data_IF_136194990530
#
_entry.id   IF_136194990530
#
_cell.length_a   1.000
_cell.length_b   1.000
_cell.length_c   1.000
_cell.angle_alpha   90.00
_cell.angle_beta   90.00
_cell.angle_gamma   90.00
#
_symmetry.space_group_name_H-M   'P 1'
#
loop_
_entity.id
_entity.type
_entity.pdbx_description
1 polymer ?
#
# COMPACT_ATOMS: atom_id res chain seq x y z
N UNK A 1 -13.37 26.77 -39.68
CA UNK A 1 -12.80 27.11 -38.45
C UNK A 1 -13.41 26.03 -37.45
N UNK A 2 -13.78 24.92 -37.38
CA UNK A 2 -14.29 23.90 -36.67
C UNK A 2 -13.46 22.71 -35.41
N UNK A 3 -12.41 22.55 -35.91
CA UNK A 3 -11.41 21.69 -36.37
C UNK A 3 -10.27 21.19 -34.84
N UNK A 4 -10.08 22.51 -34.29
CA UNK A 4 -8.74 22.58 -32.71
C UNK A 4 -9.34 22.56 -31.58
N UNK A 5 -10.45 21.85 -31.14
CA UNK A 5 -10.91 21.40 -29.95
C UNK A 5 -10.80 20.27 -29.23
N UNK A 6 -10.02 18.95 -30.45
CA UNK A 6 -10.11 17.88 -29.98
C UNK A 6 -8.72 17.34 -29.50
N UNK A 7 -8.20 18.06 -28.85
CA UNK A 7 -6.72 17.43 -28.75
C UNK A 7 -5.96 17.65 -27.76
N UNK A 8 -6.40 18.31 -26.61
CA UNK A 8 -6.17 18.72 -25.57
C UNK A 8 -6.58 18.01 -24.16
N UNK A 9 -7.09 16.61 -24.41
CA UNK A 9 -7.15 15.93 -23.33
C UNK A 9 -6.48 14.60 -22.46
N UNK A 10 -5.55 13.95 -23.41
CA UNK A 10 -4.38 12.91 -23.89
C UNK A 10 -3.24 13.42 -23.04
N UNK A 11 -2.85 14.46 -22.16
CA UNK A 11 -1.57 14.78 -21.82
C UNK A 11 -1.53 14.14 -19.95
N UNK A 12 -2.49 14.22 -19.27
CA UNK A 12 -2.64 13.44 -17.62
C UNK A 12 -2.28 12.01 -17.99
N UNK A 13 -1.71 11.73 -18.46
CA UNK A 13 -0.92 10.13 -18.38
C UNK A 13 0.24 10.06 -17.37
N UNK A 14 0.62 10.67 -16.54
CA UNK A 14 1.53 10.77 -15.49
C UNK A 14 1.08 9.44 -15.20
N UNK A 15 2.69 8.46 -15.37
CA UNK A 15 2.47 7.21 -15.00
C UNK A 15 3.00 7.18 -13.45
N UNK A 16 1.90 7.06 -12.57
CA UNK A 16 2.21 6.96 -10.88
C UNK A 16 1.47 5.34 -11.15
N UNK A 17 2.20 4.58 -10.80
CA UNK A 17 1.30 2.96 -10.18
C UNK A 17 1.28 3.18 -8.99
N UNK A 18 0.61 2.54 -8.74
CA UNK A 18 -0.17 2.28 -7.13
C UNK A 18 0.81 2.20 -6.06
N UNK A 19 1.19 2.79 -5.08
CA UNK A 19 1.93 3.32 -4.10
C UNK A 19 2.33 2.10 -3.44
N UNK A 20 3.35 1.42 -3.62
CA UNK A 20 3.00 0.34 -2.44
C UNK A 20 3.29 0.60 -0.64
N UNK A 21 2.93 -0.44 -0.37
CA UNK A 21 2.64 -0.13 1.35
C UNK A 21 2.58 -1.79 1.98
N UNK A 22 3.38 -1.75 2.64
CA UNK A 22 3.83 -3.12 3.21
C UNK A 22 3.51 -2.97 4.37
N UNK A 23 2.55 -4.17 4.79
CA UNK A 23 2.03 -4.05 6.31
C UNK A 23 2.68 -5.13 7.01
N UNK A 24 2.81 -4.90 8.31
CA UNK A 24 3.29 -6.05 9.06
C UNK A 24 2.66 -6.63 10.26
N UNK A 25 2.92 -7.34 10.68
CA UNK A 25 2.27 -7.94 12.08
C UNK A 25 3.12 -9.09 12.65
N UNK A 26 2.30 -9.09 14.06
CA UNK A 26 3.08 -9.92 15.45
C UNK A 26 1.94 -11.34 15.30
N UNK A 27 2.62 -12.54 15.35
CA UNK A 27 1.63 -13.66 15.19
C UNK A 27 0.61 -13.50 16.19
N UNK A 28 -0.42 -12.92 16.53
CA UNK A 28 -1.15 -12.71 17.18
C UNK A 28 -2.38 -12.64 16.62
N UNK A 29 -3.41 -13.34 17.24
CA UNK A 29 -4.83 -13.55 16.24
C UNK A 29 -5.63 -12.12 16.08
N UNK A 30 -5.33 -10.92 16.91
CA UNK A 30 -6.05 -9.83 16.84
C UNK A 30 -5.34 -8.52 15.68
N UNK A 31 -3.78 -9.25 15.79
CA UNK A 31 -3.08 -8.49 14.55
C UNK A 31 -3.53 -8.97 13.20
N UNK A 32 -3.49 -10.46 13.49
CA UNK A 32 -3.56 -10.71 12.03
C UNK A 32 -5.27 -10.10 11.45
N UNK A 33 -6.11 -9.79 12.38
CA UNK A 33 -7.65 -9.30 11.54
C UNK A 33 -7.31 -7.66 11.54
N UNK A 34 -6.28 -7.17 12.19
CA UNK A 34 -6.15 -5.47 12.09
C UNK A 34 -5.28 -5.68 10.25
N UNK A 35 -4.13 -6.34 10.40
CA UNK A 35 -3.48 -6.17 8.85
C UNK A 35 -4.09 -6.25 7.93
N UNK A 36 -5.36 -7.42 7.76
CA UNK A 36 -5.88 -7.72 6.20
C UNK A 36 -6.83 -6.61 6.49
N UNK A 37 -7.64 -6.07 7.59
CA UNK A 37 -7.88 -5.00 7.83
C UNK A 37 -7.84 -3.62 7.13
N UNK A 38 -6.55 -3.62 7.00
CA UNK A 38 -5.45 -2.48 6.65
C UNK A 38 -5.19 -2.79 5.13
N UNK A 39 -4.89 -4.30 4.88
CA UNK A 39 -4.54 -4.14 3.52
C UNK A 39 -5.83 -3.85 2.54
N UNK A 40 -7.18 -4.22 2.78
CA UNK A 40 -8.03 -4.16 2.42
C UNK A 40 -8.22 -2.67 1.92
N UNK A 41 -8.39 -1.80 3.30
CA UNK A 41 -8.48 -0.06 3.13
C UNK A 41 -7.68 0.33 2.65
N UNK A 42 -6.42 0.15 2.51
CA UNK A 42 -5.70 0.98 1.48
C UNK A 42 -5.39 0.50 0.24
N UNK A 43 -5.49 -0.81 -0.41
CA UNK A 43 -6.22 -1.07 -1.66
C UNK A 43 -7.50 -0.40 -2.01
N UNK A 44 -8.46 -0.51 -1.32
CA UNK A 44 -9.47 0.51 -2.01
C UNK A 44 -9.41 1.72 -1.92
N UNK A 45 -8.48 2.42 -1.25
CA UNK A 45 -7.93 4.25 -0.75
C UNK A 45 -7.26 3.75 -2.59
N UNK A 46 -6.39 2.99 -3.36
CA UNK A 46 -5.85 3.46 -4.62
C UNK A 46 -4.11 3.21 -3.88
N UNK A 47 -3.54 2.43 -3.18
CA UNK A 47 -2.38 1.78 -3.19
C UNK A 47 -2.44 0.35 -3.34
N UNK A 48 -1.10 -0.27 -3.36
CA UNK A 48 -0.68 -1.64 -3.68
C UNK A 48 -0.14 -2.01 -2.52
N UNK A 49 -1.42 -2.58 -1.29
CA UNK A 49 -1.24 -2.90 0.03
C UNK A 49 -0.57 -4.78 -0.61
N UNK A 50 0.17 -4.65 0.89
CA UNK A 50 0.72 -6.24 0.77
C UNK A 50 0.40 -6.62 2.74
N UNK A 51 0.13 -7.44 3.03
CA UNK A 51 0.05 -7.84 4.23
C UNK A 51 0.67 -9.47 4.47
N UNK A 52 1.53 -9.13 5.77
CA UNK A 52 2.52 -10.28 5.92
C UNK A 52 2.36 -10.37 7.39
N UNK A 53 2.37 -11.34 8.23
CA UNK A 53 2.94 -11.33 9.50
C UNK A 53 4.54 -12.51 9.99
N UNK A 54 5.20 -11.74 10.86
CA UNK A 54 6.42 -11.67 10.62
C UNK A 54 7.63 -12.47 11.75
N UNK A 55 6.39 -12.24 13.18
CA UNK A 55 6.54 -13.28 14.13
C UNK A 55 6.39 -12.20 15.67
N UNK A 56 7.42 -12.34 16.29
CA UNK A 56 7.71 -11.68 17.79
C UNK A 56 7.69 -10.02 17.61
N UNK A 57 7.70 -9.14 18.69
CA UNK A 57 7.66 -7.92 18.39
C UNK A 57 9.23 -7.43 18.59
N UNK A 58 10.36 -7.95 18.69
CA UNK A 58 11.92 -7.77 18.24
C UNK A 58 11.99 -7.82 16.85
N UNK A 59 11.16 -9.02 16.17
CA UNK A 59 11.42 -9.06 14.34
C UNK A 59 10.91 -8.16 13.41
N UNK A 60 9.38 -8.04 14.30
CA UNK A 60 8.43 -6.60 13.63
C UNK A 60 8.90 -5.65 13.94
N UNK A 61 9.56 -5.36 15.02
CA UNK A 61 10.58 -3.77 15.18
C UNK A 61 12.02 -4.19 14.37
N UNK A 62 12.52 -4.77 14.25
CA UNK A 62 13.68 -4.94 13.10
C UNK A 62 13.11 -4.48 11.64
N UNK A 63 12.09 -5.41 11.60
CA UNK A 63 11.49 -5.02 10.33
C UNK A 63 11.09 -3.57 9.35
N UNK A 64 10.31 -3.11 10.70
CA UNK A 64 10.16 -1.50 10.44
C UNK A 64 11.38 -0.99 10.36
N UNK A 65 12.20 -0.92 11.14
CA UNK A 65 13.43 0.42 11.61
C UNK A 65 13.95 -0.34 10.17
N UNK A 66 14.51 -1.25 8.91
CA UNK A 66 14.92 -1.86 8.23
C UNK A 66 14.40 -1.44 7.10
N UNK A 67 13.67 -1.08 6.72
CA UNK A 67 12.72 -0.81 5.91
C UNK A 67 11.52 -1.94 5.25
N UNK A 68 11.89 -3.37 5.90
CA UNK A 68 10.75 -4.08 5.21
C UNK A 68 9.35 -4.45 5.32
N UNK A 69 8.91 -3.25 6.16
CA UNK A 69 7.89 -2.84 6.16
C UNK A 69 7.35 -1.54 6.13
N UNK A 70 6.20 -1.30 6.12
CA UNK A 70 5.78 0.18 6.07
C UNK A 70 5.13 0.97 7.40
N UNK A 71 4.09 -0.16 7.48
CA UNK A 71 3.08 -0.07 8.69
C UNK A 71 3.23 -1.27 10.10
N UNK A 72 2.71 -0.92 11.02
CA UNK A 72 2.44 -2.14 11.64
C UNK A 72 1.21 -2.28 12.53
#
# INVERSE_FOLDING_TARGET
MFVVLGLALSACGGGGGATEIRIGSKEFTEQHVLGNMYEMLLDDAGFDASYSAIGGSSEVHDALVNGEIDVY
#
